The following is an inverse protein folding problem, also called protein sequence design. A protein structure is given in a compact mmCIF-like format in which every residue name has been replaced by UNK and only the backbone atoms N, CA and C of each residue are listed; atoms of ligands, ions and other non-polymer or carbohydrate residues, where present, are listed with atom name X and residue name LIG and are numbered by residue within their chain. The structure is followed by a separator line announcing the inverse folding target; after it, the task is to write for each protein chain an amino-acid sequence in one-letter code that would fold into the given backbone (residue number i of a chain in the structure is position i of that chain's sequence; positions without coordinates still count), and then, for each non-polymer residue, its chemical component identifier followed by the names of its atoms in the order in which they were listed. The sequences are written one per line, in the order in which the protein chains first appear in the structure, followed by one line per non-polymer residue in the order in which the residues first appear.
data_IF_538295677760
#
_entry.id   IF_538295677760
#
_cell.length_a   1.000
_cell.length_b   1.000
_cell.length_c   1.000
_cell.angle_alpha   90.00
_cell.angle_beta   90.00
_cell.angle_gamma   90.00
#
_symmetry.space_group_name_H-M   'P 1'
#
loop_
_entity.id
_entity.type
_entity.pdbx_description
1 polymer ?
#
# COMPACT_ATOMS: atom_id res chain seq x y z
N UNK A 1 -8.54 -20.01 -16.79
CA UNK A 1 -7.54 -19.08 -16.71
C UNK A 1 -6.25 -19.52 -16.29
N UNK A 2 -5.00 -19.34 -17.00
CA UNK A 2 -4.26 -19.67 -16.50
C UNK A 2 -3.32 -18.34 -15.08
N UNK A 3 -3.00 -19.14 -14.24
CA UNK A 3 -3.06 -17.67 -13.33
C UNK A 3 -1.44 -17.27 -13.44
N UNK A 4 -0.89 -16.27 -13.61
CA UNK A 4 0.07 -15.81 -14.57
C UNK A 4 1.24 -15.02 -13.33
N UNK A 5 0.70 -14.65 -11.94
CA UNK A 5 1.32 -13.51 -11.20
C UNK A 5 2.13 -14.31 -10.27
N UNK A 6 1.77 -16.02 -9.47
CA UNK A 6 1.93 -16.28 -8.46
C UNK A 6 3.34 -17.17 -8.89
N UNK A 7 4.65 -16.99 -8.63
CA UNK A 7 5.60 -17.39 -8.47
C UNK A 7 6.02 -18.95 -7.88
N UNK A 8 5.55 -18.98 -7.26
CA UNK A 8 5.47 -20.50 -6.29
C UNK A 8 4.17 -21.37 -6.83
N UNK A 9 4.38 -22.81 -7.17
CA UNK A 9 2.80 -23.76 -7.48
C UNK A 9 2.48 -23.83 -6.47
N UNK A 10 2.53 -23.74 -4.89
CA UNK A 10 1.23 -23.56 -4.00
C UNK A 10 0.43 -22.73 -4.36
N UNK A 11 0.89 -21.15 -4.35
CA UNK A 11 0.19 -20.66 -4.38
C UNK A 11 -0.64 -20.44 -5.46
N UNK A 12 -0.20 -20.82 -6.74
CA UNK A 12 -0.67 -21.32 -7.74
C UNK A 12 -2.41 -22.05 -7.24
N UNK A 13 -2.15 -22.86 -6.82
CA UNK A 13 -2.87 -24.35 -6.33
C UNK A 13 -4.09 -23.58 -5.57
N UNK A 14 -3.43 -23.17 -4.19
CA UNK A 14 -3.85 -21.91 -3.23
C UNK A 14 -5.55 -20.86 -3.80
N UNK A 15 -4.54 -20.38 -5.31
CA UNK A 15 -5.41 -19.57 -5.65
C UNK A 15 -6.80 -20.12 -6.51
N UNK A 16 -6.40 -21.38 -7.26
CA UNK A 16 -7.37 -22.56 -7.82
C UNK A 16 -8.23 -22.92 -6.37
N UNK A 17 -7.72 -23.34 -5.44
CA UNK A 17 -8.66 -23.66 -4.50
C UNK A 17 -9.87 -22.61 -3.98
N UNK A 18 -9.41 -21.21 -3.70
CA UNK A 18 -10.35 -20.11 -3.80
C UNK A 18 -11.21 -19.84 -4.82
N UNK A 19 -10.48 -20.05 -5.62
CA UNK A 19 -11.67 -20.13 -7.06
C UNK A 19 -12.79 -21.24 -7.84
N UNK A 20 -12.55 -22.14 -6.94
CA UNK A 20 -13.26 -23.25 -6.69
C UNK A 20 -13.69 -23.57 -5.54
N UNK A 21 -14.22 -22.20 -4.38
CA UNK A 21 -15.03 -22.55 -3.28
C UNK A 21 -14.60 -23.58 -2.23
N UNK A 22 -13.20 -24.16 -2.69
CA UNK A 22 -12.50 -24.57 -1.21
C UNK A 22 -11.68 -23.76 -0.43
N UNK A 23 -12.19 -23.28 0.22
CA UNK A 23 -11.90 -21.81 1.00
C UNK A 23 -11.27 -22.33 2.17
N UNK A 24 -11.52 -23.38 2.64
CA UNK A 24 -10.48 -23.60 4.02
C UNK A 24 -9.51 -24.67 3.80
N UNK A 25 -9.14 -25.53 2.30
CA UNK A 25 -8.14 -25.77 1.95
C UNK A 25 -6.85 -24.65 1.19
N UNK A 26 -7.84 -23.65 0.65
CA UNK A 26 -6.96 -22.56 0.89
C UNK A 26 -6.50 -21.70 1.65
N UNK A 27 -7.39 -21.36 2.35
CA UNK A 27 -6.69 -20.84 3.93
C UNK A 27 -5.60 -21.78 4.63
N UNK A 28 -6.19 -23.11 4.74
CA UNK A 28 -5.12 -24.17 5.42
C UNK A 28 -3.61 -23.90 4.85
N UNK A 29 -3.72 -23.93 3.50
CA UNK A 29 -2.17 -23.91 2.79
C UNK A 29 -1.58 -22.64 2.98
N UNK A 30 -2.49 -21.77 3.28
CA UNK A 30 -1.35 -20.21 3.30
C UNK A 30 -1.09 -20.29 5.25
N UNK A 31 -2.40 -20.14 5.89
CA UNK A 31 -1.50 -20.97 7.11
C UNK A 31 -0.47 -21.77 7.35
N UNK A 32 -0.40 -23.20 6.79
CA UNK A 32 0.86 -24.04 6.48
C UNK A 32 1.67 -23.51 5.98
N UNK A 33 1.93 -22.25 5.44
CA UNK A 33 2.55 -21.37 4.91
C UNK A 33 3.49 -19.90 5.87
N UNK A 34 2.44 -20.13 6.80
CA UNK A 34 2.98 -18.70 8.03
C UNK A 34 2.17 -17.79 7.36
N UNK A 35 1.53 -17.32 6.15
CA UNK A 35 1.04 -16.04 6.28
C UNK A 35 -0.33 -15.97 6.31
N UNK A 36 -1.20 -16.64 7.46
CA UNK A 36 -2.17 -16.77 7.66
C UNK A 36 -1.38 -16.20 9.41
N UNK A 37 -2.17 -15.14 10.29
CA UNK A 37 -1.78 -14.58 11.17
C UNK A 37 -3.04 -14.98 12.19
N UNK A 38 -3.29 -15.22 13.32
CA UNK A 38 -4.20 -15.29 13.97
C UNK A 38 -3.98 -13.85 15.38
N UNK A 39 -5.18 -13.16 16.15
CA UNK A 39 -5.13 -12.60 16.98
C UNK A 39 -6.29 -12.65 17.58
N UNK A 40 -5.69 -12.46 18.94
CA UNK A 40 -7.08 -12.50 19.87
C UNK A 40 -8.00 -11.31 19.96
N UNK A 41 -7.77 -10.24 19.59
CA UNK A 41 -8.50 -9.16 19.28
C UNK A 41 -8.65 -8.90 17.97
N UNK A 42 -9.42 -7.79 17.35
CA UNK A 42 -9.11 -6.86 16.17
C UNK A 42 -8.03 -5.65 16.42
N UNK A 43 -8.30 -5.24 17.82
CA UNK A 43 -6.70 -4.02 17.84
C UNK A 43 -5.69 -4.99 17.65
N UNK A 44 -5.44 -6.43 18.57
CA UNK A 44 -4.29 -7.28 18.53
C UNK A 44 -3.80 -6.80 16.92
N UNK A 45 -4.56 -7.75 16.03
CA UNK A 45 -4.48 -8.17 14.53
C UNK A 45 -3.76 -7.07 13.84
N UNK A 46 -4.25 -5.83 14.58
CA UNK A 46 -3.88 -4.38 13.53
C UNK A 46 -2.58 -3.93 14.12
N UNK A 47 -2.04 -4.63 14.92
CA UNK A 47 -0.41 -3.84 15.60
C UNK A 47 0.41 -4.86 15.47
N UNK A 48 -0.16 -6.17 15.44
CA UNK A 48 1.04 -7.25 14.61
C UNK A 48 0.67 -6.77 13.12
N UNK A 49 -0.48 -6.60 12.58
CA UNK A 49 -0.19 -6.65 11.22
C UNK A 49 0.93 -5.09 10.83
N UNK A 50 0.74 -3.80 11.32
CA UNK A 50 1.64 -2.97 11.25
C UNK A 50 2.73 -2.86 11.88
N UNK A 51 3.26 -4.08 12.52
CA UNK A 51 4.54 -4.38 13.04
C UNK A 51 5.45 -5.65 12.04
N UNK A 52 4.80 -6.10 11.57
CA UNK A 52 4.70 -7.65 10.73
C UNK A 52 5.15 -6.28 9.30
N UNK A 53 4.44 -5.40 8.92
CA UNK A 53 4.46 -4.46 8.06
C UNK A 53 5.73 -3.99 7.80
N UNK A 54 6.12 -3.46 8.96
CA UNK A 54 7.34 -2.30 9.65
C UNK A 54 8.53 -2.90 9.90
N UNK A 55 8.64 -4.28 10.39
CA UNK A 55 9.34 -5.40 9.79
C UNK A 55 10.02 -5.43 8.40
N UNK A 56 8.96 -6.25 7.36
CA UNK A 56 9.20 -6.28 6.28
C UNK A 56 9.68 -5.29 5.36
N UNK A 57 9.46 -4.39 5.66
CA UNK A 57 9.53 -2.58 4.98
C UNK A 57 11.30 -2.70 5.41
N UNK A 58 11.45 -3.26 6.23
CA UNK A 58 13.09 -2.63 6.67
C UNK A 58 13.62 -3.92 6.37
N UNK A 59 13.37 -5.11 5.99
CA UNK A 59 14.55 -6.27 5.79
C UNK A 59 13.88 -6.14 4.01
N UNK A 60 12.99 -5.48 3.57
CA UNK A 60 12.96 -5.62 1.29
C UNK A 60 12.86 -4.58 1.67
N UNK A 61 13.70 -3.01 2.12
CA UNK A 61 13.32 -1.81 1.42
C UNK A 61 12.68 -1.56 -0.21
N UNK A 62 13.01 -2.35 -1.03
CA UNK A 62 12.81 -1.82 -2.72
C UNK A 62 11.91 -2.87 -2.93
N UNK A 63 11.10 -4.19 -2.34
CA UNK A 63 9.86 -4.61 -1.96
C UNK A 63 8.73 -3.90 -2.47
N UNK A 64 7.31 -3.55 -3.22
CA UNK A 64 6.72 -2.97 -3.31
C UNK A 64 5.94 -3.69 -2.17
N UNK A 65 4.48 -2.98 -1.26
CA UNK A 65 3.97 -3.17 -0.29
C UNK A 65 2.51 -2.50 -0.05
N UNK A 66 1.56 -3.09 0.33
CA UNK A 66 0.34 -2.42 0.32
C UNK A 66 -0.32 -3.26 1.71
N UNK A 67 -1.16 -2.58 2.50
CA UNK A 67 -2.12 -3.19 3.57
C UNK A 67 -3.51 -3.30 2.60
N UNK A 68 -4.45 -4.09 2.92
CA UNK A 68 -5.62 -4.41 2.31
C UNK A 68 -6.22 -4.48 3.35
N UNK A 69 -7.67 -3.78 3.34
CA UNK A 69 -8.96 -4.55 4.47
C UNK A 69 -10.16 -4.23 3.49
N UNK A 70 -11.53 -4.26 4.44
CA UNK A 70 -12.47 -4.36 4.15
C UNK A 70 -13.09 -2.71 4.22
N UNK A 71 -13.23 -2.52 5.22
CA UNK A 71 -13.68 -0.91 5.34
C UNK A 71 -12.62 -0.05 5.74
N UNK A 72 -13.28 1.05 5.43
CA UNK A 72 -12.43 2.45 5.27
C UNK A 72 -11.92 3.06 6.24
N UNK A 73 -12.69 2.75 7.90
CA UNK A 73 -12.07 2.69 9.01
C UNK A 73 -11.10 2.45 9.39
N UNK A 74 -11.01 0.55 8.89
CA UNK A 74 -9.56 0.28 9.02
C UNK A 74 -8.63 1.11 8.32
N UNK A 75 -9.35 1.30 7.35
CA UNK A 75 -7.80 1.86 6.36
C UNK A 75 -7.22 3.19 6.71
N UNK A 76 -8.21 3.86 7.40
CA UNK A 76 -7.68 5.02 8.30
C UNK A 76 -6.79 4.70 9.25
N UNK A 77 -7.55 4.13 10.11
CA UNK A 77 -6.43 3.46 11.41
C UNK A 77 -5.09 3.04 11.03
N UNK A 78 -5.00 2.58 9.79
CA UNK A 78 -3.84 1.60 9.36
C UNK A 78 -3.23 2.09 8.41
N UNK A 79 -2.98 3.65 8.13
CA UNK A 79 -2.62 4.48 7.25
C UNK A 79 -1.84 5.22 8.50
N UNK A 80 -2.40 5.60 9.57
CA UNK A 80 -2.01 6.22 10.41
C UNK A 80 -1.20 5.95 11.18
N UNK A 81 -1.36 4.28 11.84
CA UNK A 81 -0.18 3.56 12.16
C UNK A 81 0.74 2.88 11.52
N UNK A 82 0.58 3.09 10.46
CA UNK A 82 1.93 2.50 9.75
C UNK A 82 2.54 4.22 9.15
N UNK A 83 2.15 4.97 9.26
CA UNK A 83 2.51 6.37 9.18
C UNK A 83 3.45 6.72 10.25
N UNK A 84 3.04 6.71 11.68
CA UNK A 84 3.52 6.80 13.06
C UNK A 84 4.66 5.82 13.39
N UNK A 85 4.63 4.77 12.50
CA UNK A 85 5.87 3.76 12.81
C UNK A 85 7.37 4.35 11.39
N UNK A 86 6.60 4.68 10.47
CA UNK A 86 7.64 5.79 9.21
C UNK A 86 8.25 6.67 10.52
N UNK A 87 7.57 7.30 10.73
CA UNK A 87 8.25 8.58 11.71
C UNK A 87 9.02 7.90 12.83
N UNK A 88 8.67 7.11 13.46
CA UNK A 88 9.44 6.62 14.70
C UNK A 88 10.60 5.82 14.48
N UNK A 89 10.84 5.46 13.69
CA UNK A 89 11.76 4.67 12.63
C UNK A 89 12.77 6.32 12.10
N UNK A 90 12.61 7.50 11.97
CA UNK A 90 13.26 8.27 11.29
C UNK A 90 13.19 8.71 9.80
N UNK A 91 12.58 7.82 9.33
CA UNK A 91 12.10 7.74 7.92
C UNK A 91 10.93 8.60 7.10
N UNK A 92 10.60 9.27 8.06
CA UNK A 92 10.07 11.15 7.18
C UNK A 92 10.58 12.37 7.26
N UNK A 93 10.51 12.88 6.47
CA UNK A 93 11.01 14.48 6.81
C UNK A 93 10.02 14.98 7.70
N UNK A 94 10.11 16.39 7.09
CA UNK A 94 9.16 17.57 7.84
C UNK A 94 7.70 17.44 7.44
N UNK A 95 6.75 17.73 8.29
CA UNK A 95 5.19 17.49 7.54
C UNK A 95 4.79 19.17 6.88
N UNK A 96 4.72 18.88 5.55
CA UNK A 96 4.32 19.62 4.50
C UNK A 96 2.52 19.80 4.32
N UNK A 97 1.86 20.70 4.71
CA UNK A 97 1.05 20.69 4.59
C UNK A 97 0.07 20.53 2.84
N UNK A 98 -0.52 19.98 2.36
CA UNK A 98 -1.36 19.94 1.38
C UNK A 98 -2.39 19.36 1.17
N UNK A 99 -3.02 20.60 0.44
CA UNK A 99 -4.94 20.47 -0.13
C UNK A 99 -4.57 19.71 -1.45
N UNK A 100 -4.83 17.94 -1.14
CA UNK A 100 -5.53 17.43 -2.05
C UNK A 100 -7.12 17.39 -2.64
N UNK A 101 -7.21 16.74 -3.79
CA UNK A 101 -9.13 16.35 -3.67
C UNK A 101 -9.75 15.83 -2.56
N UNK A 102 -8.71 14.90 -1.80
CA UNK A 102 -9.67 14.14 -0.77
C UNK A 102 -9.81 14.79 0.30
N UNK A 103 -9.40 16.57 0.32
CA UNK A 103 -9.49 16.86 1.63
C UNK A 103 -7.28 17.15 2.07
N UNK A 104 -7.93 18.43 2.59
CA UNK A 104 -6.21 19.04 2.89
C UNK A 104 -5.53 17.66 4.41
N UNK A 105 -4.37 17.70 4.62
CA UNK A 105 -3.50 16.58 4.96
C UNK A 105 -1.73 16.95 4.89
N UNK A 106 -1.25 16.43 5.75
CA UNK A 106 0.33 16.67 6.30
C UNK A 106 0.87 15.24 5.22
N UNK A 107 1.64 15.49 4.35
CA UNK A 107 2.62 14.74 3.58
C UNK A 107 4.34 14.90 3.92
N UNK A 108 5.15 13.92 3.88
CA UNK A 108 6.32 14.22 4.14
C UNK A 108 7.53 13.34 3.09
N UNK A 109 8.58 13.62 2.83
CA UNK A 109 9.60 13.02 2.39
C UNK A 109 10.17 12.03 2.79
N UNK A 110 10.11 10.47 2.22
CA UNK A 110 9.93 8.87 2.45
C UNK A 110 8.25 8.68 2.78
N UNK A 111 7.27 9.37 2.97
CA UNK A 111 5.88 8.79 2.71
C UNK A 111 5.71 7.60 1.32
N UNK A 112 4.69 6.55 1.77
CA UNK A 112 3.99 5.58 0.97
C UNK A 112 2.84 6.85 -0.30
N UNK A 113 3.11 7.01 -0.81
CA UNK A 113 2.06 7.57 -1.65
C UNK A 113 1.29 6.95 -2.67
N UNK A 114 -0.01 6.78 -3.03
CA UNK A 114 -1.17 6.23 -4.15
C UNK A 114 -2.16 7.21 -5.33
N UNK A 115 -1.39 7.55 -6.64
CA UNK A 115 -1.98 8.06 -7.44
C UNK A 115 -3.53 7.05 -7.70
N UNK A 116 -4.44 8.18 -7.60
CA UNK A 116 -6.21 8.08 -7.43
C UNK A 116 -6.31 8.56 -8.85
N UNK A 117 -5.58 8.93 -9.53
CA UNK A 117 -6.34 8.97 -11.04
C UNK A 117 -5.73 9.19 -12.50
N UNK A 118 -6.21 8.02 -13.31
CA UNK A 118 -4.90 8.10 -14.43
C UNK A 118 -4.60 9.68 -15.30
N UNK A 119 -3.53 9.83 -15.42
CA UNK A 119 -2.60 10.75 -15.92
C UNK A 119 -1.40 10.72 -16.57
N UNK A 120 -2.08 10.55 -18.06
CA UNK A 120 -1.22 10.10 -19.19
C UNK A 120 0.28 10.81 -19.58
N UNK A 121 -0.31 12.18 -19.37
CA UNK A 121 1.24 12.94 -19.20
C UNK A 121 2.09 12.33 -17.79
N UNK A 122 1.92 12.29 -16.93
CA UNK A 122 2.55 11.64 -16.06
C UNK A 122 3.01 10.24 -16.09
N UNK A 123 2.39 9.42 -17.19
CA UNK A 123 2.70 7.91 -17.00
C UNK A 123 2.28 7.23 -15.91
N UNK A 124 1.05 7.39 -14.79
CA UNK A 124 0.85 7.42 -14.21
C UNK A 124 -0.85 6.45 -14.30
N UNK A 125 -1.13 5.70 -13.61
CA UNK A 125 -2.49 4.55 -13.49
C UNK A 125 -2.98 5.37 -12.18
N UNK A 126 -4.35 5.05 -11.73
CA UNK A 126 -5.39 5.07 -10.63
C UNK A 126 -5.28 3.72 -10.02
N UNK A 127 -4.11 4.00 -8.32
CA UNK A 127 -3.73 2.52 -7.90
C UNK A 127 -2.15 2.47 -8.17
N UNK A 128 -0.83 3.56 -9.01
CA UNK A 128 -0.16 3.11 -8.82
C UNK A 128 0.52 3.83 -7.44
N UNK A 129 1.76 3.29 -6.92
CA UNK A 129 2.25 3.03 -5.67
C UNK A 129 3.78 4.22 -5.91
N UNK A 130 4.48 5.13 -5.32
CA UNK A 130 5.54 5.59 -4.62
C UNK A 130 5.74 6.04 -3.58
N UNK A 131 6.67 6.38 -3.46
CA UNK A 131 7.68 6.75 -2.20
C UNK A 131 7.52 8.32 -2.71
N UNK A 132 7.28 9.50 -2.09
CA UNK A 132 7.50 11.23 -2.16
C UNK A 132 9.15 10.91 -1.93
N UNK A 133 9.85 11.45 -3.14
CA UNK A 133 11.41 11.72 -2.50
C UNK A 133 11.15 13.76 -2.07
N UNK A 134 10.82 14.25 -3.12
CA UNK A 134 10.46 15.74 -2.19
C UNK A 134 8.80 16.32 -2.36
N UNK A 135 8.49 16.89 -1.29
CA UNK A 135 7.10 17.65 -1.14
C UNK A 135 7.21 19.01 -0.84
N UNK A 136 6.38 20.01 -1.24
CA UNK A 136 6.31 21.54 -1.32
C UNK A 136 4.54 21.46 -1.30
N UNK A 137 4.24 23.03 -1.10
CA UNK A 137 2.76 23.20 -0.83
C UNK A 137 2.73 23.38 -2.11
N UNK A 138 3.51 23.53 -3.63
CA UNK A 138 3.52 24.12 -5.00
C UNK A 138 3.62 22.14 -5.78
N UNK A 139 4.13 21.62 -5.79
CA UNK A 139 4.54 20.46 -6.13
C UNK A 139 4.82 19.34 -5.37
N UNK A 140 5.35 18.15 -6.26
CA UNK A 140 5.57 16.88 -5.06
C UNK A 140 6.40 16.47 -6.20
N UNK A 141 7.56 15.16 -5.86
CA UNK A 141 8.36 14.55 -6.58
C UNK A 141 8.54 12.97 -5.51
N UNK A 142 7.50 12.14 -6.41
CA UNK A 142 7.44 10.48 -6.10
C UNK A 142 8.41 9.90 -7.31
N UNK A 143 8.57 8.90 -6.72
CA UNK A 143 9.46 7.41 -6.93
C UNK A 143 8.61 6.40 -7.22
N UNK A 144 7.83 6.27 -8.49
CA UNK A 144 7.22 5.19 -8.63
C UNK A 144 7.84 4.32 -8.24
N UNK A 145 7.19 2.73 -8.39
CA UNK A 145 7.82 1.15 -7.67
C UNK A 145 7.97 0.53 -8.73
N UNK A 146 7.72 1.17 -9.68
CA UNK A 146 8.78 0.50 -10.85
C UNK A 146 9.83 1.41 -11.70
N UNK A 147 10.20 2.65 -10.34
CA UNK A 147 12.06 3.16 -10.52
C UNK A 147 11.54 4.38 -11.30
N UNK A 148 10.56 5.05 -12.02
CA UNK A 148 10.20 6.32 -12.42
C UNK A 148 10.14 7.47 -11.23
N UNK A 149 11.06 8.58 -11.74
CA UNK A 149 11.05 9.74 -10.48
C UNK A 149 9.19 10.45 -11.84
N UNK A 150 8.63 10.82 -10.77
CA UNK A 150 7.40 11.15 -11.59
C UNK A 150 7.36 12.51 -10.67
N UNK A 151 7.22 13.86 -11.21
CA UNK A 151 7.22 15.58 -11.12
C UNK A 151 5.80 15.83 -11.19
N UNK A 152 5.17 17.08 -10.77
CA UNK A 152 4.12 17.34 -11.06
C UNK A 152 3.57 18.49 -9.99
N UNK A 153 3.08 19.55 -10.81
CA UNK A 153 2.72 20.62 -9.47
C UNK A 153 1.15 20.26 -9.33
N UNK A 154 0.92 20.55 -8.01
CA UNK A 154 -0.02 20.13 -7.00
C UNK A 154 -1.37 21.15 -7.90
N UNK A 155 -1.53 22.14 -8.02
CA UNK A 155 -2.70 22.85 -8.89
C UNK A 155 -2.68 22.28 -10.19
N UNK A 156 -2.08 21.34 -10.81
CA UNK A 156 -2.30 20.75 -11.97
C UNK A 156 -3.01 18.79 -11.61
N UNK A 157 -2.24 18.34 -10.76
CA UNK A 157 -2.96 16.99 -10.51
C UNK A 157 -2.47 17.30 -9.01
N UNK A 158 -3.73 16.79 -7.85
CA UNK A 158 -4.01 16.63 -6.75
C UNK A 158 -4.85 15.42 -6.11
N UNK A 159 -4.90 14.46 -7.41
CA UNK A 159 -5.33 13.23 -6.59
C UNK A 159 -4.18 12.06 -6.27
N UNK A 160 -4.07 12.17 -5.32
CA UNK A 160 -2.95 11.61 -4.79
C UNK A 160 -3.35 11.59 -3.05
N UNK A 161 -3.08 10.50 -2.10
CA UNK A 161 -3.33 9.96 -1.23
C UNK A 161 -2.00 9.34 -0.20
N UNK A 162 -2.33 8.82 1.30
CA UNK A 162 -1.12 8.07 1.50
C UNK A 162 -1.51 6.43 0.82
N UNK A 163 -0.28 6.21 0.68
CA UNK A 163 -0.24 4.61 0.05
C UNK A 163 0.35 3.33 0.87
N UNK A 164 -0.68 3.41 2.47
CA UNK A 164 0.20 2.19 3.01
C UNK A 164 -1.25 1.25 3.02
N UNK A 165 -2.47 1.47 3.23
CA UNK A 165 -3.31 0.60 2.98
C UNK A 165 -5.00 1.27 2.13
N UNK A 166 -4.83 0.38 1.35
CA UNK A 166 -6.33 0.51 0.85
C UNK A 166 -7.49 -0.45 1.12
N UNK A 167 -8.84 -0.45 0.89
CA UNK A 167 -9.93 -1.53 0.55
C UNK A 167 -9.53 -2.17 -0.23
N UNK A 168 -9.73 -3.66 -0.08
CA UNK A 168 -10.05 -4.67 -1.79
C UNK A 168 -10.85 -4.09 -2.60
N UNK A 169 -11.64 -3.35 -2.74
CA UNK A 169 -12.30 -2.98 -3.50
C UNK A 169 -11.40 -1.69 -4.47
N UNK A 170 -10.75 -0.68 -3.86
CA UNK A 170 -9.82 0.26 -4.31
C UNK A 170 -8.75 -0.60 -4.47
N UNK A 171 -8.32 -1.77 -4.67
CA UNK A 171 -6.74 -2.18 -4.85
C UNK A 171 -7.48 -3.88 -6.46
N UNK A 172 -8.97 -3.79 -6.16
CA UNK A 172 -9.09 -4.64 -7.61
C UNK A 172 -8.51 -3.78 -9.04
N UNK A 173 -7.64 -4.38 -9.65
CA UNK A 173 -6.63 -4.06 -10.74
C UNK A 173 -5.24 -3.38 -10.05
N UNK A 174 -4.57 -3.25 -8.85
CA UNK A 174 -3.53 -3.22 -8.52
C UNK A 174 -3.01 -4.24 -8.41
N UNK A 175 -1.58 -4.27 -9.56
CA UNK A 175 -0.25 -5.31 -9.02
C UNK A 175 0.98 -4.98 -8.01
N UNK A 176 0.99 -5.81 -7.12
CA UNK A 176 2.22 -4.87 -6.50
C UNK A 176 3.08 -6.44 -6.68
N UNK A 177 4.23 -5.92 -6.85
CA UNK A 177 4.97 -6.76 -7.49
C UNK A 177 6.22 -7.77 -6.46
#
# INVERSE_FOLDING_TARGET
GQVRRQREDWQRDATRDLATGRIGAAIGTYDEKGMVHQAPSRDEARNDLVEHWDRDRQAHPDASRIILTHTNDEVRALKEAARERMRAAGDLGDDVHVDVEGGARNFASGDRVMFLRNERSLSVKNGTLGVIEEVSGQSMTVRTDDGRSVRFDLKDYAHIDHGYAATIHKAQGMTVD
#
